data_IF_527608054678
#
_entry.id   IF_527608054678
#
_cell.length_a   1.000
_cell.length_b   1.000
_cell.length_c   1.000
_cell.angle_alpha   90.00
_cell.angle_beta   90.00
_cell.angle_gamma   90.00
#
_symmetry.space_group_name_H-M   'P 1'
#
loop_
_entity.id
_entity.type
_entity.pdbx_description
1 polymer ?
#
# COMPACT_ATOMS: atom_id res chain seq x y z
N UNK A 1 9.36 6.95 -11.73
CA UNK A 1 7.78 6.62 -10.96
C UNK A 1 8.33 6.75 -9.64
N UNK A 2 6.97 7.49 -8.60
CA UNK A 2 7.26 7.54 -7.37
C UNK A 2 7.57 6.03 -6.30
N UNK A 3 8.46 6.26 -5.43
CA UNK A 3 8.37 5.25 -4.87
C UNK A 3 6.99 4.76 -3.97
N UNK A 4 6.91 3.32 -4.47
CA UNK A 4 5.70 2.70 -3.70
C UNK A 4 6.12 1.63 -2.27
N UNK A 5 5.38 2.25 -1.40
CA UNK A 5 5.65 0.92 -0.40
C UNK A 5 4.13 0.43 0.14
N UNK A 6 4.35 -0.95 0.55
CA UNK A 6 3.11 -1.53 0.71
C UNK A 6 3.44 -2.42 2.64
N UNK A 7 2.89 -2.51 2.97
CA UNK A 7 2.80 -2.73 4.82
C UNK A 7 1.71 -3.58 4.14
N UNK A 8 2.05 -5.45 5.11
CA UNK A 8 1.61 -6.02 4.51
C UNK A 8 1.24 -7.33 5.78
N UNK A 9 0.83 -8.26 5.64
CA UNK A 9 1.10 -9.38 6.55
C UNK A 9 0.61 -10.82 5.36
N UNK A 10 1.13 -11.92 5.95
CA UNK A 10 1.12 -13.16 4.96
C UNK A 10 -0.03 -14.13 4.71
N UNK A 11 -0.80 -13.82 5.61
CA UNK A 11 -2.65 -14.89 5.87
C UNK A 11 -3.43 -13.22 5.29
N UNK A 12 -3.23 -12.24 4.36
CA UNK A 12 -3.98 -11.22 4.03
C UNK A 12 -4.11 -11.23 2.54
N UNK A 13 -5.57 -11.46 2.54
CA UNK A 13 -6.49 -11.76 1.33
C UNK A 13 -6.24 -10.49 0.52
N UNK A 14 -6.51 -9.39 0.97
CA UNK A 14 -6.70 -7.69 0.76
C UNK A 14 -5.44 -7.45 0.59
N UNK A 15 -4.15 -8.19 1.08
CA UNK A 15 -2.77 -7.71 0.44
C UNK A 15 -2.31 -8.21 -0.51
N UNK A 16 -2.56 -9.26 -0.76
CA UNK A 16 -2.51 -9.87 -1.98
C UNK A 16 -3.11 -9.80 -3.29
N UNK A 17 -4.67 -8.99 -3.29
CA UNK A 17 -4.88 -8.43 -4.48
C UNK A 17 -4.70 -6.93 -4.08
N UNK A 18 -3.65 -6.31 -3.59
CA UNK A 18 -3.62 -4.81 -3.25
C UNK A 18 -2.31 -4.72 -4.88
N UNK A 19 -1.00 -6.34 -4.16
CA UNK A 19 -0.01 -6.17 -4.63
C UNK A 19 -0.46 -7.09 -6.03
N UNK A 20 -1.39 -7.35 -6.19
CA UNK A 20 -1.62 -7.90 -7.73
C UNK A 20 -2.17 -6.86 -8.88
N UNK A 21 -3.02 -5.61 -7.99
CA UNK A 21 -2.91 -4.61 -9.25
C UNK A 21 -1.82 -3.53 -9.14
N UNK A 22 -0.71 -3.65 -8.29
CA UNK A 22 0.65 -2.89 -8.53
C UNK A 22 1.09 -3.62 -9.17
N UNK A 23 1.33 -5.02 -9.10
CA UNK A 23 2.03 -5.60 -10.35
C UNK A 23 1.20 -5.84 -11.71
N UNK A 24 0.22 -5.41 -11.74
CA UNK A 24 -0.21 -5.55 -13.23
C UNK A 24 -0.16 -4.61 -13.83
N UNK A 25 0.25 -3.43 -13.16
CA UNK A 25 0.96 -2.39 -13.41
C UNK A 25 2.03 -2.00 -13.75
N UNK A 26 2.47 -3.44 -13.54
CA UNK A 26 4.30 -2.78 -13.95
C UNK A 26 4.64 -1.69 -12.92
N UNK A 27 4.39 -1.91 -11.83
CA UNK A 27 4.32 -1.22 -10.70
C UNK A 27 5.90 -1.99 -9.20
N UNK A 28 6.87 -1.36 -9.33
CA UNK A 28 7.63 -2.37 -8.37
C UNK A 28 7.73 -1.80 -7.01
N UNK A 29 7.62 -2.47 -5.93
CA UNK A 29 7.06 -1.92 -4.69
C UNK A 29 8.18 -2.64 -3.84
N UNK A 30 8.20 -1.51 -2.24
CA UNK A 30 8.35 -2.75 -1.32
C UNK A 30 7.59 -2.83 -0.31
N UNK A 31 7.75 -4.47 0.43
CA UNK A 31 7.15 -5.03 1.30
C UNK A 31 7.49 -5.09 1.81
N UNK A 32 6.72 -4.76 3.25
CA UNK A 32 6.97 -4.55 4.84
C UNK A 32 5.89 -5.43 5.41
N UNK A 33 6.78 -6.63 5.90
CA UNK A 33 5.69 -7.10 6.19
C UNK A 33 5.54 -7.05 7.82
N UNK A 34 4.60 -6.52 8.49
CA UNK A 34 4.43 -5.77 9.50
C UNK A 34 3.86 -7.18 11.03
N UNK A 35 3.76 -8.59 10.61
CA UNK A 35 3.06 -9.59 11.61
C UNK A 35 4.14 -10.24 12.80
N UNK A 36 5.46 -9.64 12.38
CA UNK A 36 6.22 -10.35 13.37
C UNK A 36 7.57 -9.04 13.75
N UNK A 37 7.13 -7.69 13.27
CA UNK A 37 7.64 -6.22 13.42
C UNK A 37 7.16 -5.31 14.10
N UNK A 38 7.06 -5.76 15.20
CA UNK A 38 6.48 -4.57 16.09
C UNK A 38 6.77 -2.74 15.69
N UNK A 39 8.12 -2.65 15.73
CA UNK A 39 8.49 -1.35 15.06
C UNK A 39 7.77 -1.16 13.86
N UNK A 40 7.37 -2.13 13.32
CA UNK A 40 7.17 -2.06 11.71
C UNK A 40 5.91 -1.72 11.41
N UNK A 41 4.95 -2.18 12.34
CA UNK A 41 3.46 -1.65 12.67
C UNK A 41 3.66 -0.67 13.27
N UNK A 42 4.33 -0.28 14.43
CA UNK A 42 3.95 1.41 15.12
C UNK A 42 4.45 2.20 13.78
N UNK A 43 5.14 1.75 13.05
CA UNK A 43 5.71 2.95 11.72
C UNK A 43 4.86 3.13 10.71
N UNK A 44 3.96 2.10 10.64
CA UNK A 44 2.89 1.64 9.67
C UNK A 44 1.57 2.84 10.27
N UNK A 45 1.37 2.61 11.39
CA UNK A 45 0.25 3.22 12.22
C UNK A 45 0.72 4.75 12.46
N UNK A 46 2.18 5.17 12.67
CA UNK A 46 2.43 6.40 12.92
C UNK A 46 2.25 7.20 11.41
N UNK A 47 2.47 6.43 10.29
CA UNK A 47 2.32 7.15 8.94
C UNK A 47 1.27 7.08 8.28
N UNK A 48 0.52 6.11 9.03
CA UNK A 48 -0.88 6.23 7.73
C UNK A 48 -2.18 6.96 9.32
N UNK A 49 -1.61 7.68 10.22
CA UNK A 49 -2.86 8.38 11.07
C UNK A 49 -3.53 7.75 11.89
N UNK A 50 -2.98 6.57 12.26
CA UNK A 50 -3.66 5.87 13.36
C UNK A 50 -4.20 4.59 12.37
N UNK A 51 -3.74 3.96 11.40
CA UNK A 51 -4.28 3.34 10.85
C UNK A 51 -3.28 1.89 10.99
N UNK A 52 -4.47 0.81 11.47
CA UNK A 52 -4.36 -0.53 12.49
C UNK A 52 -4.32 -1.80 11.59
N UNK A 53 -5.08 -1.29 10.09
CA UNK A 53 -5.19 -2.75 9.13
C UNK A 53 -3.80 -2.74 8.17
N UNK A 54 -4.14 -3.81 7.74
CA UNK A 54 -3.10 -4.31 6.52
C UNK A 54 -4.02 -4.58 5.32
N UNK A 55 -3.70 -4.36 4.38
CA UNK A 55 -1.98 -3.18 3.30
C UNK A 55 -2.36 -1.97 4.14
N UNK A 56 -1.49 -0.86 4.61
CA UNK A 56 -1.01 0.02 3.97
C UNK A 56 -0.66 0.48 3.49
N UNK A 57 -0.77 1.41 1.71
CA UNK A 57 0.06 1.77 0.54
C UNK A 57 0.08 3.13 0.69
N UNK A 58 1.34 3.30 0.79
CA UNK A 58 2.11 4.81 0.25
C UNK A 58 2.64 5.21 -1.06
N UNK A 59 2.13 6.20 -1.65
CA UNK A 59 2.77 6.45 -2.93
C UNK A 59 3.77 7.52 -2.61
N UNK A 60 5.09 7.57 -2.41
CA UNK A 60 5.67 8.79 -2.41
C UNK A 60 5.61 9.23 -1.03
N UNK A 61 5.21 10.13 -0.81
CA UNK A 61 4.68 10.65 0.53
C UNK A 61 3.64 10.73 0.57
N UNK A 62 2.58 10.42 -0.11
CA UNK A 62 0.72 10.25 -0.05
C UNK A 62 0.39 8.90 0.36
N UNK A 63 -0.18 8.81 1.57
CA UNK A 63 -1.06 7.73 1.94
C UNK A 63 -2.40 7.37 1.20
N UNK A 64 -2.22 6.21 0.77
CA UNK A 64 -3.13 6.13 -0.08
C UNK A 64 -4.44 5.02 0.78
N UNK A 65 -3.72 4.25 1.74
CA UNK A 65 -4.84 3.92 2.44
C UNK A 65 -4.56 1.79 1.96
N UNK A 66 -5.54 1.44 2.14
CA UNK A 66 -5.77 -0.21 2.13
C UNK A 66 -6.57 -0.28 0.89
N UNK A 67 -6.63 -1.68 0.47
CA UNK A 67 -6.86 -2.39 -0.45
C UNK A 67 -8.38 -1.22 -1.69
N UNK A 68 -9.04 -1.24 -0.60
CA UNK A 68 -10.21 -0.41 -1.15
C UNK A 68 -10.22 0.90 -1.80
N UNK A 69 -9.47 1.50 -0.87
CA UNK A 69 -8.85 2.76 -1.84
C UNK A 69 -8.02 3.01 -2.80
N UNK A 70 -7.01 2.20 -3.02
CA UNK A 70 -6.38 1.48 -3.97
C UNK A 70 -7.12 1.60 -5.26
N UNK A 71 -8.16 0.53 -5.13
CA UNK A 71 -8.87 -0.16 -6.51
C UNK A 71 -9.77 1.07 -6.40
N UNK A 72 -10.30 2.36 -5.36
CA UNK A 72 -11.27 2.83 -5.83
C UNK A 72 -10.18 4.65 -6.54
N UNK A 73 -8.87 4.00 -6.49
CA UNK A 73 -7.96 5.48 -7.19
C UNK A 73 -8.23 4.66 -8.43
N UNK A 74 -8.22 3.45 -8.90
CA UNK A 74 -7.75 2.98 -9.99
C UNK A 74 -9.68 3.04 -11.07
N UNK A 75 -10.17 2.77 -10.44
CA UNK A 75 -11.65 2.86 -11.10
C UNK A 75 -11.66 4.38 -11.62
N UNK A 76 -11.44 5.25 -11.01
CA UNK A 76 -11.69 6.65 -11.39
C UNK A 76 -10.33 7.06 -12.05
N UNK A 77 -9.55 6.44 -12.46
CA UNK A 77 -8.11 7.06 -13.08
C UNK A 77 -7.24 7.85 -12.57
N UNK A 78 -7.55 7.53 -11.02
CA UNK A 78 -6.32 8.51 -10.59
C UNK A 78 -5.35 7.71 -9.92
N UNK A 79 -5.05 6.85 -10.40
CA UNK A 79 -4.56 6.02 -9.85
C UNK A 79 -2.85 5.63 -10.84
N UNK A 80 -2.76 6.04 -11.83
CA UNK A 80 -1.64 6.12 -12.79
C UNK A 80 -1.12 7.38 -12.38
N UNK A 81 -1.72 8.78 -12.69
CA UNK A 81 -1.33 9.54 -12.70
C UNK A 81 -0.57 9.76 -11.17
N UNK A 82 -0.83 8.99 -10.37
CA UNK A 82 -0.43 9.34 -8.62
C UNK A 82 0.83 8.78 -8.52
N UNK A 83 1.33 7.65 -9.39
CA UNK A 83 2.02 6.57 -9.94
C UNK A 83 3.27 7.59 -10.47
N UNK A 84 3.04 8.51 -11.47
CA UNK A 84 4.18 9.34 -12.31
C UNK A 84 4.36 9.92 -11.36
N UNK A 85 5.71 10.06 -11.26
CA UNK A 85 6.37 10.88 -10.69
C UNK A 85 6.29 12.59 -11.16
#
# INVERSE_FOLDING_TARGET
>A
MKNVEIYTSPFCGFCHAAKRLLSDKGVTFTEIDVSRDPAQRLNMMQRSNGGRTVPQIFIGQTHVGGCDELYSLERSGKLDPLLAA
#
